data_IF_196199607415
#
_entry.id   IF_196199607415
#
_cell.length_a   1.000
_cell.length_b   1.000
_cell.length_c   1.000
_cell.angle_alpha   90.00
_cell.angle_beta   90.00
_cell.angle_gamma   90.00
#
_symmetry.space_group_name_H-M   'P 1'
#
loop_
_entity.id
_entity.type
_entity.pdbx_description
1 polymer ?
#
# COMPACT_ATOMS: atom_id res chain seq x y z
N UNK A 1 -5.53 -3.02 24.65
CA UNK A 1 -4.77 -3.48 23.69
C UNK A 1 -2.98 -2.92 23.74
N UNK A 2 -2.29 -3.93 23.62
CA UNK A 2 -0.84 -3.58 23.39
C UNK A 2 -0.34 -3.07 22.05
N UNK A 3 0.64 -2.27 21.86
CA UNK A 3 0.98 -1.48 20.91
C UNK A 3 2.63 -1.54 20.67
N UNK A 4 3.26 -1.86 20.24
CA UNK A 4 4.31 -2.05 20.04
C UNK A 4 5.23 -1.28 18.86
N UNK A 5 5.81 -0.33 18.83
CA UNK A 5 6.94 0.15 17.50
C UNK A 5 8.24 -0.38 17.43
N UNK A 6 8.51 -0.61 16.07
CA UNK A 6 9.39 -1.99 15.79
C UNK A 6 9.73 -1.07 14.33
N UNK A 7 11.07 -1.85 13.78
CA UNK A 7 12.08 -1.81 12.75
C UNK A 7 11.84 -2.81 11.63
N UNK A 8 11.61 -3.04 10.60
CA UNK A 8 11.47 -4.32 10.05
C UNK A 8 12.48 -3.57 8.53
N UNK A 9 13.53 -4.28 8.63
CA UNK A 9 14.67 -3.85 7.51
C UNK A 9 14.70 -2.17 7.73
N UNK A 10 14.68 -1.55 8.64
CA UNK A 10 14.42 -0.13 8.45
C UNK A 10 13.41 0.62 8.27
N UNK A 11 12.24 -0.49 7.87
CA UNK A 11 10.97 0.10 7.36
C UNK A 11 10.28 0.65 9.19
N UNK A 12 9.73 1.72 9.54
CA UNK A 12 9.28 1.78 10.56
C UNK A 12 7.50 1.19 10.75
N UNK A 13 7.67 0.87 11.58
CA UNK A 13 6.14 -0.49 11.87
C UNK A 13 5.61 -0.17 13.41
N UNK A 14 4.45 -0.45 12.95
CA UNK A 14 3.53 -0.61 14.22
C UNK A 14 3.07 -1.84 15.12
N UNK A 15 2.99 -2.70 15.84
CA UNK A 15 2.86 -4.06 15.88
C UNK A 15 1.58 -4.15 17.05
N UNK A 16 -0.06 -3.89 16.97
CA UNK A 16 -0.65 -4.42 17.94
C UNK A 16 -1.58 -5.79 18.37
N UNK A 17 -1.82 -6.11 19.16
CA UNK A 17 -2.32 -7.15 20.00
C UNK A 17 -1.51 -8.13 20.83
N UNK A 18 -1.92 -8.86 21.61
CA UNK A 18 -1.60 -9.93 22.27
C UNK A 18 -0.49 -11.25 21.47
N UNK A 19 -0.06 -11.53 21.44
CA UNK A 19 0.51 -13.03 20.34
C UNK A 19 -0.68 -13.71 19.70
N UNK A 20 -0.59 -13.91 18.64
CA UNK A 20 -1.87 -14.83 18.14
C UNK A 20 -1.12 -15.19 16.90
N UNK A 21 -1.30 -16.52 16.30
CA UNK A 21 -0.58 -17.03 15.33
C UNK A 21 -0.93 -16.38 14.15
N UNK A 22 -2.14 -15.30 14.02
CA UNK A 22 -2.87 -14.69 12.73
C UNK A 22 -2.47 -13.56 12.69
N UNK A 23 -2.03 -12.61 11.51
CA UNK A 23 -2.04 -11.14 11.55
C UNK A 23 -2.49 -10.85 10.22
N UNK A 24 -3.08 -9.30 10.30
CA UNK A 24 -3.08 -8.73 9.34
C UNK A 24 -1.94 -7.57 8.52
N UNK A 25 -1.72 -7.59 8.38
CA UNK A 25 -0.74 -6.39 7.31
C UNK A 25 -1.19 -5.49 6.93
N UNK A 26 -1.27 -4.41 7.71
CA UNK A 26 -1.99 -2.80 7.49
C UNK A 26 -1.07 -1.97 6.74
N UNK A 27 -1.73 -1.80 5.16
CA UNK A 27 -1.24 -0.78 4.28
C UNK A 27 -1.53 0.07 4.39
N UNK A 28 -1.39 1.60 4.94
CA UNK A 28 -2.35 3.06 4.74
C UNK A 28 -2.23 3.36 3.16
N UNK A 29 -3.24 4.30 3.19
CA UNK A 29 -3.24 5.37 1.42
C UNK A 29 -2.34 6.13 1.60
N UNK A 30 -2.80 7.08 0.68
CA UNK A 30 -1.58 8.43 0.40
C UNK A 30 -2.39 8.92 1.56
N UNK A 31 -1.22 10.40 2.37
CA UNK A 31 -1.18 10.70 3.27
C UNK A 31 -1.50 10.21 4.86
N UNK A 32 -1.67 9.08 4.74
CA UNK A 32 -1.55 8.01 6.15
C UNK A 32 -0.37 7.66 6.46
N UNK A 33 -0.71 6.73 7.46
CA UNK A 33 0.77 6.59 8.23
C UNK A 33 0.28 5.00 9.20
N UNK A 34 0.92 4.65 9.67
CA UNK A 34 0.35 3.02 10.40
C UNK A 34 -0.12 3.24 11.32
N UNK A 35 -0.30 4.76 12.33
CA UNK A 35 -1.33 4.68 13.38
C UNK A 35 -3.22 4.52 13.00
N UNK A 36 -2.86 4.57 12.15
CA UNK A 36 -4.48 4.56 11.12
C UNK A 36 -4.69 3.43 11.41
N UNK A 37 -3.42 1.95 11.56
CA UNK A 37 -4.20 0.82 11.91
C UNK A 37 -4.92 0.85 13.32
N UNK A 38 -4.72 1.16 14.41
CA UNK A 38 -5.51 1.49 15.42
C UNK A 38 -6.48 1.40 15.62
N UNK A 39 -7.69 1.90 14.86
CA UNK A 39 -8.83 1.74 15.02
C UNK A 39 -9.19 0.51 14.17
N UNK A 40 -8.70 -0.45 13.47
CA UNK A 40 -8.63 -1.47 12.93
C UNK A 40 -8.12 -2.87 13.51
N UNK A 41 -7.07 -2.65 14.64
CA UNK A 41 -6.32 -3.59 15.21
C UNK A 41 -7.44 -3.52 16.26
N UNK A 42 -8.63 -2.55 17.11
CA UNK A 42 -9.27 -2.75 18.06
C UNK A 42 -10.70 -3.48 17.46
N UNK A 43 -10.57 -3.78 15.97
CA UNK A 43 -11.54 -4.96 16.01
C UNK A 43 -11.06 -6.29 15.84
N UNK A 44 -9.59 -6.00 15.31
CA UNK A 44 -9.07 -7.05 14.89
C UNK A 44 -8.59 -7.97 15.90
N UNK A 45 -8.00 -7.58 16.49
CA UNK A 45 -7.13 -8.32 18.01
C UNK A 45 -8.24 -9.04 18.80
N UNK A 46 -9.35 -8.50 19.14
CA UNK A 46 -10.67 -9.34 20.03
C UNK A 46 -10.51 -10.91 19.07
N UNK A 47 -10.67 -10.48 17.61
CA UNK A 47 -11.18 -12.05 16.57
C UNK A 47 -9.75 -12.62 16.60
N UNK A 48 -8.90 -12.34 17.34
CA UNK A 48 -7.56 -13.45 17.55
C UNK A 48 -6.56 -12.97 16.33
N UNK A 49 -5.99 -11.85 16.12
CA UNK A 49 -5.15 -11.15 15.00
C UNK A 49 -4.30 -9.95 15.37
N UNK A 50 -3.15 -10.38 15.31
CA UNK A 50 -2.27 -9.14 15.64
C UNK A 50 -2.62 -8.15 14.03
N UNK A 51 -2.12 -6.98 14.42
CA UNK A 51 -2.18 -6.31 13.56
C UNK A 51 -0.43 -5.43 13.24
N UNK A 52 -0.19 -5.85 12.21
CA UNK A 52 1.09 -5.22 12.11
C UNK A 52 1.39 -4.46 10.73
N UNK A 53 1.33 -2.80 11.22
CA UNK A 53 1.22 -1.65 10.22
C UNK A 53 2.79 -1.26 9.60
N UNK A 54 2.34 -0.66 8.38
CA UNK A 54 4.20 -0.40 8.18
C UNK A 54 3.63 1.80 8.09
N UNK A 55 5.07 1.97 8.10
CA UNK A 55 4.79 3.53 7.29
C UNK A 55 5.54 3.90 5.57
N UNK A 56 4.77 3.88 4.45
CA UNK A 56 5.20 3.63 3.15
C UNK A 56 6.10 5.04 3.03
N UNK A 57 7.09 4.94 2.41
CA UNK A 57 7.68 6.10 2.07
C UNK A 57 7.42 7.37 1.93
N UNK A 58 7.60 8.25 2.18
CA UNK A 58 7.00 9.80 2.47
C UNK A 58 5.99 10.12 3.45
N UNK A 59 5.53 9.12 4.00
CA UNK A 59 4.52 9.25 5.09
C UNK A 59 4.98 8.71 6.76
N UNK A 60 4.24 8.85 7.60
CA UNK A 60 4.51 8.98 9.08
C UNK A 60 5.62 9.09 9.32
N UNK A 61 6.95 8.10 10.28
CA UNK A 61 8.06 8.79 10.42
C UNK A 61 9.22 8.64 8.97
N UNK A 62 8.41 8.33 7.59
CA UNK A 62 9.26 8.68 6.76
C UNK A 62 8.88 10.00 6.07
N UNK A 63 8.40 10.26 6.37
CA UNK A 63 7.77 12.04 5.71
C UNK A 63 8.82 12.82 5.11
N UNK A 64 10.49 12.64 5.56
CA UNK A 64 11.31 13.35 5.27
C UNK A 64 12.44 12.35 5.33
N UNK A 65 12.17 11.13 4.73
CA UNK A 65 13.31 10.19 4.78
C UNK A 65 13.70 10.75 3.17
N UNK A 66 14.55 9.83 2.18
CA UNK A 66 15.07 10.05 0.60
C UNK A 66 14.25 9.04 0.00
N UNK A 67 13.62 8.18 0.61
CA UNK A 67 13.17 7.37 -0.26
C UNK A 67 11.69 8.07 -0.61
N UNK A 68 11.75 7.92 -1.69
CA UNK A 68 10.03 8.18 -2.90
C UNK A 68 8.93 6.75 -2.79
N UNK A 69 8.05 7.69 -2.76
CA UNK A 69 6.39 6.16 -3.10
C UNK A 69 6.17 5.93 -4.56
N UNK A 70 7.77 5.05 -4.73
CA UNK A 70 7.55 4.84 -6.40
C UNK A 70 7.51 2.97 -6.18
N UNK A 71 6.49 2.78 -7.21
CA UNK A 71 6.05 1.33 -7.24
C UNK A 71 7.08 0.37 -7.58
N UNK A 72 8.46 0.23 -7.58
CA UNK A 72 9.76 -0.20 -7.63
C UNK A 72 10.44 -0.47 -6.73
N UNK A 73 10.03 0.62 -5.67
CA UNK A 73 10.52 0.46 -4.06
C UNK A 73 10.06 0.10 -3.25
N UNK A 74 8.17 0.64 -3.38
CA UNK A 74 7.73 0.24 -2.22
C UNK A 74 7.21 -1.38 -2.16
N UNK A 75 7.34 -2.15 -3.50
CA UNK A 75 6.47 -3.15 -4.04
C UNK A 75 8.28 -4.35 -3.19
N UNK A 76 9.25 -4.08 -3.41
CA UNK A 76 10.55 -4.56 -2.45
C UNK A 76 10.46 -4.86 -1.17
N UNK A 77 9.95 -3.51 -0.56
CA UNK A 77 9.90 -3.20 0.61
C UNK A 77 8.46 -4.14 1.23
N UNK A 78 7.47 -4.27 0.56
CA UNK A 78 6.19 -4.90 0.63
C UNK A 78 6.50 -6.57 0.81
N UNK A 79 7.33 -6.49 0.23
CA UNK A 79 7.88 -8.29 -0.41
C UNK A 79 8.77 -8.75 1.33
N UNK A 80 9.52 -7.69 1.72
CA UNK A 80 10.40 -7.93 3.18
C UNK A 80 9.51 -8.08 4.22
N UNK A 81 8.68 -7.18 4.23
CA UNK A 81 7.54 -6.75 5.46
C UNK A 81 7.03 -7.99 5.29
N UNK A 82 6.39 -8.65 4.45
CA UNK A 82 5.35 -9.92 4.14
C UNK A 82 6.80 -11.30 4.64
N UNK A 83 8.13 -11.38 4.05
CA UNK A 83 8.81 -12.04 4.90
C UNK A 83 9.25 -12.05 5.99
N UNK A 84 8.93 -10.95 6.89
CA UNK A 84 9.15 -11.00 8.28
C UNK A 84 7.68 -11.42 9.30
N UNK A 85 6.91 -11.21 8.73
CA UNK A 85 5.48 -11.65 8.93
C UNK A 85 5.30 -13.03 8.66
N UNK A 86 6.00 -13.95 7.72
CA UNK A 86 6.00 -15.19 7.23
C UNK A 86 6.71 -16.28 7.88
N UNK A 87 7.50 -15.67 8.59
CA UNK A 87 8.85 -15.94 9.86
C UNK A 87 8.33 -16.09 11.15
N UNK A 88 7.24 -15.72 11.63
CA UNK A 88 6.59 -15.19 12.82
C UNK A 88 4.95 -15.42 12.95
N UNK A 89 4.13 -15.75 11.97
CA UNK A 89 2.81 -15.77 12.11
C UNK A 89 2.41 -16.86 10.99
N UNK A 90 1.88 -18.06 11.72
CA UNK A 90 1.13 -18.91 10.91
C UNK A 90 0.12 -18.55 9.33
N UNK A 91 -0.77 -17.46 9.66
CA UNK A 91 -1.48 -17.36 8.53
C UNK A 91 -0.79 -15.46 8.46
N UNK A 92 -1.03 -15.16 7.29
CA UNK A 92 -1.06 -13.60 6.81
C UNK A 92 -2.06 -13.31 5.83
N UNK A 93 -2.73 -12.11 6.99
CA UNK A 93 -4.36 -11.24 5.65
C UNK A 93 -3.92 -9.80 5.58
N UNK A 94 -4.30 -9.60 4.73
CA UNK A 94 -4.30 -7.78 4.52
C UNK A 94 -5.65 -6.91 4.54
N UNK A 95 -4.85 -6.10 5.27
CA UNK A 95 -5.67 -5.22 5.09
C UNK A 95 -5.53 -3.86 4.22
N UNK A 96 -5.62 -2.64 3.76
CA UNK A 96 -5.40 -1.78 2.91
C UNK A 96 -6.32 -0.86 2.14
N UNK A 97 -5.75 -0.14 2.25
CA UNK A 97 -6.55 1.24 1.47
C UNK A 97 -5.99 1.97 -0.05
N UNK A 98 -6.62 2.21 -1.03
CA UNK A 98 -6.16 3.13 -1.85
C UNK A 98 -5.52 2.46 -2.35
N UNK A 99 -4.20 3.81 -2.66
CA UNK A 99 -2.55 3.54 -3.56
C UNK A 99 -1.96 1.82 -2.43
N UNK A 100 -2.12 2.02 -1.16
CA UNK A 100 -1.33 0.97 -0.46
C UNK A 100 -1.86 -0.13 -0.71
N UNK A 101 -3.20 -0.63 -1.12
CA UNK A 101 -3.69 -1.86 -1.47
C UNK A 101 -3.51 -1.93 -2.98
N UNK A 102 -3.14 -1.37 -3.65
CA UNK A 102 -2.65 -1.79 -5.43
C UNK A 102 -1.11 -1.92 -5.37
N UNK A 103 -0.58 -1.16 -4.44
CA UNK A 103 1.04 -1.74 -4.45
C UNK A 103 1.16 -3.12 -3.24
N UNK A 104 0.17 -3.47 -2.36
CA UNK A 104 -0.02 -4.80 -2.09
C UNK A 104 -0.15 -6.14 -2.55
N UNK A 105 -1.26 -5.62 -3.70
CA UNK A 105 -1.57 -6.82 -4.60
C UNK A 105 -0.46 -7.29 -5.59
N UNK A 106 0.37 -5.84 -5.89
CA UNK A 106 1.27 -6.41 -6.90
C UNK A 106 2.74 -7.31 -6.07
N UNK A 107 2.41 -6.39 -4.77
CA UNK A 107 4.42 -7.30 -4.05
C UNK A 107 3.84 -8.24 -3.77
N UNK A 108 2.73 -8.71 -3.49
CA UNK A 108 2.45 -10.04 -2.77
C UNK A 108 1.22 -10.57 -3.65
N UNK A 109 1.57 -10.74 -4.58
CA UNK A 109 0.15 -11.54 -5.95
C UNK A 109 0.46 -13.12 -6.51
N UNK A 110 1.84 -13.59 -5.67
CA UNK A 110 2.16 -15.00 -5.56
C UNK A 110 2.23 -15.10 -4.52
N UNK A 111 1.65 -14.56 -3.48
CA UNK A 111 2.18 -14.90 -1.40
C UNK A 111 1.22 -15.32 -1.35
N UNK A 112 1.25 -16.74 -0.57
CA UNK A 112 -0.29 -17.31 0.03
C UNK A 112 -0.80 -16.27 1.32
N UNK A 113 -1.50 -15.50 0.83
CA UNK A 113 -2.53 -14.24 1.63
C UNK A 113 -3.60 -15.12 1.89
N UNK A 114 -4.37 -15.20 2.91
CA UNK A 114 -5.43 -16.29 3.57
C UNK A 114 -6.70 -15.45 3.37
N UNK A 115 -6.51 -14.00 3.45
CA UNK A 115 -7.73 -12.83 2.37
C UNK A 115 -7.25 -11.61 2.67
N UNK A 116 -7.73 -10.35 1.96
CA UNK A 116 -8.12 -10.09 1.99
C UNK A 116 -9.23 -8.90 2.37
N UNK A 117 -9.09 -7.76 2.84
CA UNK A 117 -9.87 -6.27 3.23
C UNK A 117 -8.98 -5.18 2.44
N UNK A 118 -9.87 -4.80 1.51
CA UNK A 118 -9.39 -3.61 1.02
C UNK A 118 -10.47 -2.32 0.93
N UNK A 119 -10.07 -0.76 1.39
CA UNK A 119 -11.28 0.32 1.41
C UNK A 119 -10.44 1.15 0.17
N UNK A 120 -11.13 1.42 -0.93
CA UNK A 120 -11.37 2.24 -1.76
C UNK A 120 -10.15 1.83 -2.73
N UNK A 121 -9.71 0.59 -3.16
CA UNK A 121 -8.37 0.27 -3.73
C UNK A 121 -8.18 0.68 -4.81
N UNK A 122 -7.29 1.44 -5.43
CA UNK A 122 -6.78 1.48 -6.74
C UNK A 122 -6.72 0.41 -7.44
N UNK A 123 -7.87 -0.54 -8.15
CA UNK A 123 -7.15 -1.01 -8.73
C UNK A 123 -7.32 -1.45 -10.82
N UNK A 124 -6.93 0.01 -10.85
CA UNK A 124 -6.35 0.14 -12.14
C UNK A 124 -5.76 1.33 -12.23
N UNK A 125 -4.60 1.50 -12.20
CA UNK A 125 -3.16 2.62 -12.30
C UNK A 125 -3.48 3.17 -13.45
N UNK A 126 -3.23 2.48 -14.26
CA UNK A 126 -2.83 3.42 -15.82
C UNK A 126 -4.30 3.98 -16.11
N UNK A 127 -5.63 3.68 -15.78
CA UNK A 127 -6.39 4.29 -16.12
C UNK A 127 -7.03 5.67 -15.14
N UNK A 128 -6.38 5.39 -13.79
CA UNK A 128 -5.74 6.92 -12.61
C UNK A 128 -4.92 7.86 -13.61
N UNK A 129 -3.80 7.09 -14.07
CA UNK A 129 -2.96 8.28 -14.50
C UNK A 129 -3.24 9.02 -15.48
N UNK A 130 -4.64 8.49 -16.69
CA UNK A 130 -4.78 8.88 -17.57
C UNK A 130 -5.87 9.66 -17.49
N UNK A 131 -6.85 9.50 -16.83
CA UNK A 131 -7.33 10.87 -15.66
C UNK A 131 -6.66 12.17 -15.42
N UNK A 132 -5.76 11.42 -14.60
CA UNK A 132 -4.94 12.74 -14.20
C UNK A 132 -4.44 13.79 -15.12
N UNK A 133 -3.70 12.61 -16.45
CA UNK A 133 -3.23 13.36 -17.60
C UNK A 133 -4.25 14.46 -18.37
N UNK A 134 -5.53 13.74 -18.24
CA UNK A 134 -6.86 14.38 -18.80
C UNK A 134 -7.18 16.03 -17.97
N UNK A 135 -6.96 15.78 -16.24
CA UNK A 135 -7.49 16.53 -15.45
C UNK A 135 -6.42 18.33 -15.40
N UNK A 136 -5.43 17.88 -15.80
CA UNK A 136 -3.94 18.27 -16.04
C UNK A 136 -3.58 18.78 -17.59
N UNK A 137 -4.62 18.27 -18.54
CA UNK A 137 -4.27 18.83 -19.92
C UNK A 137 -3.12 18.51 -20.66
N UNK A 138 -2.62 17.64 -19.93
CA UNK A 138 -1.69 17.06 -20.70
C UNK A 138 -1.58 15.60 -21.76
N UNK A 139 -1.02 15.72 -22.46
CA UNK A 139 -1.18 14.59 -23.71
C UNK A 139 0.68 13.45 -23.22
N UNK A 140 -0.01 12.65 -23.73
CA UNK A 140 1.35 11.28 -23.24
C UNK A 140 2.92 12.00 -24.36
N UNK A 141 2.30 12.37 -25.01
CA UNK A 141 3.88 12.84 -25.86
C UNK A 141 4.65 13.97 -25.29
N UNK A 142 3.55 14.33 -24.48
CA UNK A 142 4.13 15.58 -24.01
C UNK A 142 4.49 15.33 -22.13
N UNK A 143 4.44 14.44 -21.52
CA UNK A 143 4.61 13.48 -20.69
C UNK A 143 6.38 12.81 -21.24
N UNK A 144 5.74 12.07 -21.96
CA UNK A 144 6.89 11.32 -22.40
C UNK A 144 8.12 12.06 -23.04
N UNK A 145 7.69 13.08 -23.28
CA UNK A 145 9.17 14.43 -23.75
C UNK A 145 10.13 15.41 -22.07
N UNK A 146 8.56 15.47 -21.45
CA UNK A 146 9.17 16.10 -20.42
C UNK A 146 9.69 15.53 -19.21
N UNK A 147 9.42 13.59 -19.39
CA UNK A 147 9.45 13.28 -18.40
C UNK A 147 8.67 13.07 -16.89
N UNK A 148 8.39 14.05 -16.62
CA UNK A 148 7.85 14.77 -15.38
C UNK A 148 6.94 15.64 -15.51
N UNK A 149 6.33 15.84 -14.95
CA UNK A 149 5.42 17.28 -15.18
C UNK A 149 4.28 17.53 -13.45
N UNK A 150 5.05 18.44 -12.98
CA UNK A 150 4.46 18.82 -11.74
C UNK A 150 2.54 19.32 -12.21
N UNK A 151 1.71 18.89 -11.54
CA UNK A 151 0.24 19.14 -11.55
C UNK A 151 -0.57 20.50 -10.29
N UNK A 152 -1.52 21.01 -11.15
CA UNK A 152 -1.97 21.88 -9.98
C UNK A 152 -2.50 21.50 -8.75
N UNK A 153 -3.23 20.45 -8.94
CA UNK A 153 -3.73 19.15 -8.03
C UNK A 153 -2.83 18.69 -6.95
N UNK A 154 -1.59 19.19 -6.60
CA UNK A 154 -0.40 18.69 -6.46
C UNK A 154 0.28 17.21 -6.16
N UNK A 155 -0.22 16.34 -7.90
CA UNK A 155 0.57 15.08 -8.01
C UNK A 155 1.36 15.79 -9.30
N UNK A 156 2.64 14.81 -9.12
CA UNK A 156 3.72 14.97 -10.19
C UNK A 156 3.12 13.50 -11.38
N UNK A 157 2.97 14.05 -12.63
CA UNK A 157 2.44 13.17 -13.58
C UNK A 157 4.45 12.43 -14.07
N UNK A 158 4.53 11.34 -13.90
CA UNK A 158 5.64 10.94 -14.34
C UNK A 158 5.68 9.49 -15.50
N UNK A 159 6.33 9.73 -16.73
CA UNK A 159 6.61 8.95 -17.82
C UNK A 159 7.11 7.60 -17.39
N UNK A 160 8.41 7.88 -16.65
CA UNK A 160 8.57 6.30 -15.83
C UNK A 160 7.87 5.07 -14.99
N UNK A 161 7.15 6.76 -14.24
CA UNK A 161 5.74 5.34 -13.54
C UNK A 161 4.65 4.74 -14.42
N UNK A 162 4.34 5.72 -15.53
CA UNK A 162 3.56 5.00 -16.63
C UNK A 162 3.85 4.00 -17.22
N UNK A 163 5.24 3.69 -17.60
CA UNK A 163 5.53 2.83 -18.32
C UNK A 163 5.93 1.64 -17.37
N UNK A 164 6.09 1.89 -16.06
CA UNK A 164 6.08 0.82 -15.42
C UNK A 164 4.68 -0.36 -14.99
N UNK A 165 3.71 0.70 -14.96
CA UNK A 165 2.42 0.31 -14.87
C UNK A 165 2.40 -0.58 -15.74
N UNK A 166 2.62 -0.17 -17.13
CA UNK A 166 2.07 -0.92 -17.94
C UNK A 166 2.76 -2.34 -18.32
N UNK A 167 4.33 -2.53 -17.66
CA UNK A 167 4.95 -3.36 -17.94
C UNK A 167 4.51 -4.13 -16.69
N UNK A 168 3.70 -3.60 -15.27
CA UNK A 168 3.31 -4.64 -14.47
C UNK A 168 1.82 -4.75 -14.65
N UNK A 169 1.16 -5.25 -15.03
CA UNK A 169 -0.16 -5.24 -14.84
C UNK A 169 -0.71 -6.18 -13.77
N UNK A 170 -1.89 -5.78 -13.33
CA UNK A 170 -2.29 -6.27 -11.71
C UNK A 170 -2.76 -7.52 -11.82
N UNK A 171 -2.50 -8.86 -11.23
CA UNK A 171 -2.81 -10.01 -11.13
C UNK A 171 -2.97 -10.36 -10.08
N UNK A 172 -3.98 -10.39 -9.02
CA UNK A 172 -4.96 -10.14 -7.89
C UNK A 172 -5.62 -11.60 -7.78
N UNK A 173 -5.30 -12.41 -7.08
CA UNK A 173 -6.36 -14.24 -7.08
C UNK A 173 -6.99 -14.28 -5.34
N UNK A 174 -6.30 -13.49 -4.50
CA UNK A 174 -6.48 -14.04 -3.09
C UNK A 174 -8.12 -13.42 -3.20
N UNK A 175 -8.97 -14.16 -1.87
CA UNK A 175 -10.04 -14.11 -1.87
C UNK A 175 -10.12 -12.32 -0.52
N UNK A 176 -11.02 -11.56 -1.47
CA UNK A 176 -10.68 -9.81 -1.33
C UNK A 176 -12.47 -9.66 -1.00
N UNK A 177 -12.43 -8.95 0.04
CA UNK A 177 -13.42 -7.75 0.27
C UNK A 177 -13.05 -6.75 -0.20
N UNK A 178 -13.48 -6.04 -1.04
CA UNK A 178 -13.27 -4.29 -1.11
C UNK A 178 -14.62 -3.66 -0.44
N UNK A 179 -14.36 -2.54 0.24
CA UNK A 179 -15.30 -1.46 0.23
C UNK A 179 -15.14 -0.31 -0.31
N UNK A 180 -16.09 0.52 -0.50
CA UNK A 180 -15.86 1.82 -1.75
C UNK A 180 -16.81 2.70 -0.88
N UNK A 181 -16.24 4.19 -0.82
CA UNK A 181 -17.08 4.56 -0.55
C UNK A 181 -18.80 4.88 -1.81
N UNK A 182 -19.87 5.45 -1.53
CA UNK A 182 -20.94 5.94 -2.27
C UNK A 182 -20.79 6.76 -3.47
N UNK A 183 -19.60 7.48 -3.41
CA UNK A 183 -19.30 8.08 -4.59
C UNK A 183 -17.99 7.86 -5.53
N UNK A 184 -17.26 6.35 -4.99
CA UNK A 184 -16.06 5.94 -5.65
C UNK A 184 -16.52 5.41 -7.17
#
# INVERSE_FOLDING_TARGET
MKQQTIQIAGIPALLCGEESPNVYLYIHGKMGCKEEAVPFAQLACPAGYQVLAIDLPEHGERKNSAEKLLPWFVVRELQLVYQYAKCRWKQVSLRATSIGAWMAMLALADKPIKKALFVSPVTDMETLISKMMQWANVTEAQLQEAGEIPTAFGETLSWPYLCWVREHPLRWHTRTQALFGGDD
#
